data_IF_895504333024
#
_entry.id   IF_895504333024
#
_cell.length_a   1.000
_cell.length_b   1.000
_cell.length_c   1.000
_cell.angle_alpha   90.00
_cell.angle_beta   90.00
_cell.angle_gamma   90.00
#
_symmetry.space_group_name_H-M   'P 1'
#
loop_
_entity.id
_entity.type
_entity.pdbx_description
1 polymer ?
#
# COMPACT_ATOMS: atom_id res chain seq x y z
N UNK A 1 7.44 9.12 -25.18
CA UNK A 1 7.24 7.63 -25.20
C UNK A 1 7.33 7.34 -23.68
N UNK A 2 5.63 6.62 -23.21
CA UNK A 2 5.57 5.89 -22.16
C UNK A 2 5.57 4.09 -22.53
N UNK A 3 6.52 3.70 -21.45
CA UNK A 3 5.91 2.23 -21.49
C UNK A 3 5.39 1.44 -20.11
N UNK A 4 4.26 0.60 -20.61
CA UNK A 4 3.87 -0.13 -19.08
C UNK A 4 4.36 -1.34 -19.36
N UNK A 5 4.51 -2.26 -18.42
CA UNK A 5 5.16 -3.35 -18.57
C UNK A 5 4.37 -3.88 -17.65
N UNK A 6 4.04 -5.54 -17.09
CA UNK A 6 3.89 -6.12 -16.34
C UNK A 6 5.01 -7.17 -16.19
N UNK A 7 5.61 -7.62 -14.87
CA UNK A 7 6.41 -8.22 -14.12
C UNK A 7 5.73 -9.31 -14.03
N UNK A 8 5.79 -10.70 -14.11
CA UNK A 8 5.17 -11.78 -13.60
C UNK A 8 6.12 -12.64 -12.82
N UNK A 9 7.34 -12.03 -12.85
CA UNK A 9 8.51 -13.22 -12.25
C UNK A 9 9.44 -12.20 -11.23
N UNK A 10 9.78 -12.13 -10.11
CA UNK A 10 10.69 -11.40 -9.19
C UNK A 10 11.72 -12.34 -8.89
N UNK A 11 13.16 -12.08 -9.11
CA UNK A 11 14.60 -12.85 -8.87
C UNK A 11 14.90 -12.16 -7.73
N UNK A 12 14.92 -12.39 -6.34
CA UNK A 12 15.29 -11.78 -5.19
C UNK A 12 16.37 -12.80 -4.47
N UNK A 13 17.34 -11.88 -4.14
CA UNK A 13 18.37 -12.76 -3.51
C UNK A 13 17.84 -13.51 -2.28
N UNK A 14 18.05 -14.98 -2.43
CA UNK A 14 17.62 -15.38 -1.08
C UNK A 14 17.79 -14.92 0.82
N UNK A 15 18.84 -14.50 0.96
CA UNK A 15 19.23 -13.20 2.29
C UNK A 15 18.60 -12.43 2.49
N UNK A 16 17.82 -11.66 1.39
CA UNK A 16 17.31 -9.95 1.14
C UNK A 16 15.53 -10.39 1.31
N UNK A 17 15.01 -11.78 1.98
CA UNK A 17 13.51 -11.97 1.35
C UNK A 17 13.55 -12.61 3.17
N UNK A 18 12.30 -12.26 3.76
CA UNK A 18 11.65 -13.28 4.76
C UNK A 18 11.09 -14.39 4.10
N UNK A 19 10.84 -15.23 4.59
CA UNK A 19 10.46 -16.80 4.15
C UNK A 19 9.01 -16.75 3.82
N UNK A 20 7.96 -15.71 3.68
CA UNK A 20 6.95 -15.80 3.74
C UNK A 20 6.50 -14.72 2.82
N UNK A 21 8.01 -14.46 1.93
CA UNK A 21 8.18 -13.41 0.78
C UNK A 21 7.49 -12.07 0.19
N UNK A 22 6.53 -12.00 1.39
CA UNK A 22 6.00 -10.49 1.50
C UNK A 22 6.74 -9.53 1.79
N UNK A 23 8.09 -9.38 2.24
CA UNK A 23 8.62 -8.85 2.82
C UNK A 23 10.06 -8.20 2.10
N UNK A 24 10.67 -7.61 1.79
CA UNK A 24 12.28 -7.49 0.77
C UNK A 24 13.23 -6.38 1.81
N UNK A 25 14.18 -6.91 2.63
CA UNK A 25 15.20 -6.34 3.02
C UNK A 25 15.80 -5.34 2.50
N UNK A 26 15.79 -4.16 2.11
CA UNK A 26 16.47 -2.70 1.10
C UNK A 26 17.77 -2.72 1.47
N UNK A 27 17.97 -3.12 2.80
CA UNK A 27 19.28 -2.59 3.68
C UNK A 27 20.32 -3.72 3.75
N UNK A 28 19.67 -4.88 2.89
CA UNK A 28 20.67 -5.91 2.70
C UNK A 28 21.00 -5.98 0.77
N UNK A 29 20.15 -5.48 0.11
CA UNK A 29 20.21 -5.22 -1.35
C UNK A 29 20.90 -3.69 -1.19
N UNK A 30 21.17 -2.83 -0.55
CA UNK A 30 21.88 -1.32 -0.73
C UNK A 30 21.53 -0.89 -2.29
N UNK A 31 20.07 -0.82 -2.37
CA UNK A 31 20.36 -0.23 -3.74
C UNK A 31 20.43 1.29 -4.19
N UNK A 32 21.00 1.48 -5.50
CA UNK A 32 21.75 2.87 -5.59
C UNK A 32 20.62 4.04 -6.14
N UNK A 33 20.22 5.23 -5.79
CA UNK A 33 19.39 5.64 -6.55
C UNK A 33 19.85 7.23 -7.29
N UNK A 34 19.43 7.47 -8.71
CA UNK A 34 19.99 8.71 -9.16
C UNK A 34 19.18 10.12 -8.11
N UNK A 35 19.89 10.90 -7.71
CA UNK A 35 19.46 12.03 -7.48
C UNK A 35 18.68 13.50 -7.92
N UNK A 36 19.72 13.39 -9.31
CA UNK A 36 19.58 14.34 -9.98
C UNK A 36 21.28 14.47 -10.63
N UNK A 37 21.18 15.12 -11.85
CA UNK A 37 22.92 15.14 -12.36
C UNK A 37 23.22 14.15 -12.49
N UNK A 38 24.72 14.16 -11.88
CA UNK A 38 25.65 12.85 -11.44
C UNK A 38 25.61 12.42 -10.01
N UNK A 39 24.45 12.77 -9.50
CA UNK A 39 24.57 12.55 -7.78
C UNK A 39 24.19 10.92 -7.90
N UNK A 40 24.42 10.24 -7.12
CA UNK A 40 24.14 9.10 -6.84
C UNK A 40 24.26 8.97 -5.25
N UNK A 41 23.12 8.35 -4.80
CA UNK A 41 22.50 8.24 -3.40
C UNK A 41 22.41 6.11 -2.71
N UNK A 42 22.92 6.17 -2.01
CA UNK A 42 22.32 4.56 -1.58
C UNK A 42 21.97 4.49 -0.45
N UNK A 43 20.81 3.83 -0.31
CA UNK A 43 19.63 3.33 0.77
C UNK A 43 20.23 2.74 1.63
N UNK A 44 20.50 3.26 2.53
CA UNK A 44 21.05 2.51 3.80
C UNK A 44 20.05 2.34 4.47
N UNK A 45 19.05 3.23 4.92
CA UNK A 45 18.00 2.34 5.61
C UNK A 45 16.35 2.86 5.59
N UNK A 46 15.87 2.45 5.96
CA UNK A 46 13.75 2.61 5.52
C UNK A 46 13.34 2.26 7.17
N UNK A 47 12.60 3.31 6.40
CA UNK A 47 10.83 3.33 7.91
C UNK A 47 9.99 3.15 7.71
N UNK A 48 9.06 2.38 7.84
CA UNK A 48 7.74 2.15 7.59
C UNK A 48 7.11 3.16 7.96
N UNK A 49 6.30 3.92 7.59
CA UNK A 49 5.64 4.82 8.32
C UNK A 49 3.75 4.27 8.31
N UNK A 50 3.60 3.68 9.43
CA UNK A 50 2.31 2.62 9.79
C UNK A 50 0.87 3.20 9.06
N UNK A 51 0.42 2.84 8.59
CA UNK A 51 -1.02 3.59 7.57
C UNK A 51 -1.79 3.32 9.13
N UNK A 52 -2.38 4.45 9.37
CA UNK A 52 -3.30 5.19 10.67
C UNK A 52 -4.66 3.65 10.45
N UNK A 53 -5.26 3.67 11.02
CA UNK A 53 -6.44 2.91 11.50
C UNK A 53 -7.54 3.81 10.47
N UNK A 54 -8.73 3.04 9.71
CA UNK A 54 -9.64 3.74 9.33
C UNK A 54 -10.35 4.99 10.10
N UNK A 55 -10.41 3.78 11.75
CA UNK A 55 -11.31 4.87 12.61
C UNK A 55 -10.87 5.84 12.69
N UNK A 56 -9.41 5.91 13.17
CA UNK A 56 -7.91 6.95 13.58
C UNK A 56 -8.19 8.03 12.47
N UNK A 57 -8.15 7.75 11.17
CA UNK A 57 -8.43 8.53 10.24
C UNK A 57 -9.47 9.32 9.54
N UNK A 58 -10.75 8.68 10.21
CA UNK A 58 -12.05 9.03 9.99
C UNK A 58 -12.54 10.24 11.34
N UNK A 59 -11.79 10.67 12.28
CA UNK A 59 -11.69 11.62 13.41
C UNK A 59 -10.86 12.66 12.46
N UNK A 60 -10.15 12.78 11.36
CA UNK A 60 -9.57 13.92 10.99
C UNK A 60 -9.67 14.74 10.07
N UNK A 61 -11.03 14.34 9.25
CA UNK A 61 -11.29 15.02 8.16
C UNK A 61 -12.65 14.81 7.49
N UNK A 62 -13.00 16.16 7.55
CA UNK A 62 -14.71 16.16 7.15
C UNK A 62 -14.96 15.26 6.01
N UNK A 63 -14.24 15.18 5.15
CA UNK A 63 -14.31 13.92 4.03
C UNK A 63 -14.63 12.93 4.07
N UNK A 64 -13.56 12.11 4.83
CA UNK A 64 -13.49 10.84 5.46
C UNK A 64 -14.98 10.30 6.46
N UNK A 65 -15.30 11.41 7.20
CA UNK A 65 -16.63 11.11 7.97
C UNK A 65 -18.33 11.42 6.73
N UNK A 66 -17.88 11.61 5.84
CA UNK A 66 -18.93 11.91 4.71
C UNK A 66 -18.56 10.47 3.93
N UNK A 67 -17.53 9.88 3.86
CA UNK A 67 -17.65 8.99 3.01
C UNK A 67 -18.09 7.56 3.76
N UNK A 68 -17.77 7.45 5.02
CA UNK A 68 -17.93 6.84 6.15
C UNK A 68 -19.66 6.41 6.29
N UNK A 69 -20.45 7.36 6.06
CA UNK A 69 -21.59 8.07 6.42
C UNK A 69 -22.37 7.61 5.03
N UNK A 70 -21.88 7.68 3.79
CA UNK A 70 -21.95 6.74 2.29
C UNK A 70 -22.30 5.45 2.42
N UNK A 71 -21.02 5.13 2.77
CA UNK A 71 -20.14 3.66 3.43
C UNK A 71 -21.48 2.91 3.50
N UNK A 72 -21.91 3.43 5.34
CA UNK A 72 -22.91 2.63 6.08
C UNK A 72 -23.93 2.63 4.92
N UNK A 73 -24.79 3.72 5.01
CA UNK A 73 -26.06 3.91 4.43
C UNK A 73 -26.39 3.05 2.59
N UNK A 74 -24.65 2.53 2.05
CA UNK A 74 -24.50 1.65 0.88
C UNK A 74 -24.41 0.20 1.68
N UNK A 75 -24.22 -0.01 2.54
CA UNK A 75 -24.15 -1.65 3.15
C UNK A 75 -25.82 -1.64 3.96
N UNK A 76 -26.21 -0.54 4.45
CA UNK A 76 -27.37 -0.57 4.79
C UNK A 76 -28.96 -1.04 3.80
N UNK A 77 -28.61 -0.80 2.54
CA UNK A 77 -29.25 -0.89 1.00
C UNK A 77 -29.07 -1.90 0.63
N UNK A 78 -27.94 -3.04 0.67
CA UNK A 78 -27.72 -3.96 0.21
C UNK A 78 -28.27 -5.18 0.87
N UNK A 79 -28.18 -5.16 2.81
CA UNK A 79 -28.84 -6.20 3.60
C UNK A 79 -30.14 -5.97 3.42
N UNK A 80 -30.83 -4.84 3.33
CA UNK A 80 -32.47 -4.85 3.58
C UNK A 80 -32.38 -5.74 1.99
N UNK A 81 -32.07 -5.77 0.67
CA UNK A 81 -32.32 -6.74 -0.39
C UNK A 81 -31.95 -7.92 -0.10
N UNK A 82 -30.86 -8.60 -0.01
CA UNK A 82 -30.23 -9.49 0.44
C UNK A 82 -31.24 -10.53 1.12
N UNK A 83 -32.08 -9.82 1.75
CA UNK A 83 -33.42 -10.65 2.92
C UNK A 83 -34.20 -10.29 2.39
N UNK A 84 -34.54 -9.99 1.13
CA UNK A 84 -36.05 -9.92 0.43
C UNK A 84 -36.14 -11.04 -0.37
N UNK A 85 -34.82 -11.86 -1.07
CA UNK A 85 -34.85 -12.24 -1.93
C UNK A 85 -34.65 -14.04 -1.34
N UNK A 86 -35.69 -14.28 -0.29
CA UNK A 86 -36.18 -15.78 -0.02
C UNK A 86 -37.81 -15.87 -0.10
#
# INVERSE_FOLDING_TARGET
>A
LVALIKADKFWVRKNARNDEVSHIALDKLRPVRQLGGMAYGRLTETFEIPRRSWSDQVQGSGLSARLHKKNAESQMTKVTKEGIES
#
